data_IF_360162255590
#
_entry.id   IF_360162255590
#
_cell.length_a   1.000
_cell.length_b   1.000
_cell.length_c   1.000
_cell.angle_alpha   90.00
_cell.angle_beta   90.00
_cell.angle_gamma   90.00
#
_symmetry.space_group_name_H-M   'P 1'
#
loop_
_entity.id
_entity.type
_entity.pdbx_description
1 polymer ?
#
# COMPACT_ATOMS: atom_id res chain seq x y z
N UNK A 1 -19.73 19.30 -18.55
CA UNK A 1 -18.19 18.27 -19.49
C UNK A 1 -17.29 19.59 -19.64
N UNK A 2 -17.38 20.37 -20.30
CA UNK A 2 -15.68 21.19 -20.68
C UNK A 2 -15.34 21.98 -18.91
N UNK A 3 -15.96 22.48 -18.48
CA UNK A 3 -15.81 22.82 -17.36
C UNK A 3 -14.89 21.97 -16.43
N UNK A 4 -15.07 20.66 -16.50
CA UNK A 4 -15.00 19.79 -15.12
C UNK A 4 -13.50 19.44 -16.00
N UNK A 5 -13.03 19.39 -17.29
CA UNK A 5 -12.06 18.68 -18.39
C UNK A 5 -11.01 19.63 -17.77
N UNK A 6 -11.33 21.23 -18.31
CA UNK A 6 -10.11 22.38 -17.60
C UNK A 6 -9.75 22.08 -16.56
N UNK A 7 -10.82 21.89 -14.70
CA UNK A 7 -10.47 21.86 -13.93
C UNK A 7 -9.41 20.70 -13.69
N UNK A 8 -9.91 19.64 -14.37
CA UNK A 8 -8.72 18.04 -14.00
C UNK A 8 -7.64 18.37 -14.76
N UNK A 9 -7.49 19.10 -15.58
CA UNK A 9 -6.06 19.28 -16.74
C UNK A 9 -5.58 20.85 -16.42
N UNK A 10 -4.99 21.32 -15.03
CA UNK A 10 -5.01 22.42 -14.71
C UNK A 10 -3.49 22.98 -15.77
N UNK A 11 -2.69 21.84 -16.30
CA UNK A 11 -0.99 21.96 -16.76
C UNK A 11 -1.56 21.91 -18.53
N UNK A 12 -3.16 22.18 -19.28
CA UNK A 12 -3.46 22.78 -20.25
C UNK A 12 -2.42 24.16 -20.25
N UNK A 13 -2.97 25.11 -19.42
CA UNK A 13 -2.95 26.68 -18.89
C UNK A 13 -1.84 26.95 -18.23
N UNK A 14 -1.16 25.70 -17.19
CA UNK A 14 -0.34 26.17 -16.15
C UNK A 14 0.65 25.02 -16.15
N UNK A 15 2.09 24.84 -16.94
CA UNK A 15 2.99 24.11 -16.70
C UNK A 15 3.84 23.32 -15.38
N UNK A 16 3.50 24.38 -14.51
CA UNK A 16 4.05 24.59 -13.36
C UNK A 16 2.90 24.10 -11.90
N UNK A 17 2.03 23.61 -12.91
CA UNK A 17 0.77 23.01 -11.50
C UNK A 17 0.38 21.91 -10.82
N UNK A 18 1.85 21.23 -10.55
CA UNK A 18 2.04 20.02 -9.92
C UNK A 18 4.01 20.33 -9.07
N UNK A 19 4.65 21.66 -9.03
CA UNK A 19 5.53 21.90 -8.76
C UNK A 19 5.80 21.63 -6.69
N UNK A 20 4.69 22.28 -6.52
CA UNK A 20 4.98 21.53 -5.02
C UNK A 20 4.41 20.19 -4.72
N UNK A 21 4.23 19.28 -5.61
CA UNK A 21 4.28 17.87 -5.16
C UNK A 21 5.50 17.08 -4.51
N UNK A 22 5.11 16.57 -3.53
CA UNK A 22 6.78 15.96 -2.96
C UNK A 22 6.79 15.13 -3.49
N UNK A 23 7.60 14.22 -4.52
CA UNK A 23 8.38 13.33 -5.15
C UNK A 23 7.95 11.51 -4.53
N UNK A 24 7.63 10.71 -4.79
CA UNK A 24 7.53 9.35 -4.11
C UNK A 24 8.85 8.53 -4.90
N UNK A 25 8.88 7.78 -4.02
CA UNK A 25 10.04 6.86 -4.32
C UNK A 25 9.72 5.40 -5.38
N UNK A 26 8.38 5.48 -5.75
CA UNK A 26 8.09 4.95 -6.90
C UNK A 26 7.58 5.52 -8.12
N UNK A 27 8.17 6.99 -8.25
CA UNK A 27 8.22 7.67 -9.24
C UNK A 27 9.26 7.27 -10.72
N UNK A 28 10.41 6.96 -10.44
CA UNK A 28 11.22 6.39 -10.86
C UNK A 28 10.62 5.07 -12.08
N UNK A 29 9.73 3.61 -11.58
CA UNK A 29 9.60 3.05 -11.40
C UNK A 29 8.21 3.13 -12.79
N UNK A 30 7.59 4.18 -12.16
CA UNK A 30 6.32 4.01 -12.91
C UNK A 30 6.55 5.19 -14.42
N UNK A 31 7.94 6.18 -14.39
CA UNK A 31 7.93 6.20 -15.64
C UNK A 31 9.00 5.44 -16.55
N UNK A 32 9.95 4.36 -15.96
CA UNK A 32 10.40 3.44 -16.91
C UNK A 32 9.23 2.12 -17.80
N UNK A 33 8.45 2.44 -16.79
CA UNK A 33 7.06 1.43 -17.47
C UNK A 33 6.23 2.11 -18.27
N UNK A 34 6.30 3.78 -18.41
CA UNK A 34 5.75 4.19 -19.69
C UNK A 34 6.47 4.07 -21.05
N UNK A 35 7.32 3.43 -21.35
CA UNK A 35 8.04 3.20 -22.40
C UNK A 35 7.11 2.03 -23.20
N UNK A 36 6.49 0.87 -22.12
CA UNK A 36 6.33 -0.34 -22.62
C UNK A 36 4.72 0.22 -23.40
N UNK A 37 4.27 -0.82 -24.25
CA UNK A 37 2.70 -0.79 -24.59
C UNK A 37 1.70 -0.65 -23.15
N UNK A 38 1.59 -1.46 -22.50
CA UNK A 38 0.86 -1.89 -21.90
C UNK A 38 0.72 -1.08 -20.53
N UNK A 39 -0.74 -1.31 -20.68
CA UNK A 39 -1.82 -0.20 -19.41
C UNK A 39 -0.78 0.12 -18.08
N UNK A 40 -0.42 1.25 -17.41
CA UNK A 40 -0.04 0.87 -15.74
C UNK A 40 -1.05 1.61 -15.08
N UNK A 41 -1.39 0.67 -14.17
CA UNK A 41 -2.11 0.28 -13.47
C UNK A 41 -1.54 0.85 -11.76
N UNK A 42 -1.73 1.88 -11.12
CA UNK A 42 -1.63 2.17 -9.87
C UNK A 42 -2.49 2.01 -8.81
N UNK A 43 -2.08 0.85 -8.03
CA UNK A 43 -3.12 0.31 -7.25
C UNK A 43 -3.09 0.25 -5.59
N UNK A 44 -4.01 0.37 -4.99
CA UNK A 44 -3.72 0.76 -3.11
C UNK A 44 -4.78 1.06 -2.58
N UNK A 45 -4.67 1.43 -1.58
CA UNK A 45 -5.86 2.14 -0.53
C UNK A 45 -6.67 3.27 -0.81
N UNK A 46 -7.34 3.69 -0.33
CA UNK A 46 -7.48 5.44 -0.38
C UNK A 46 -6.66 6.15 0.43
N UNK A 47 -6.10 7.32 -0.32
CA UNK A 47 -5.67 7.99 0.08
C UNK A 47 -4.00 8.03 0.72
N UNK A 48 -3.46 7.03 -0.24
CA UNK A 48 -2.10 6.82 -0.20
C UNK A 48 -1.45 7.28 -1.20
N UNK A 49 -2.34 8.27 -2.25
CA UNK A 49 -1.40 9.48 -3.26
C UNK A 49 -1.09 8.73 -4.59
N UNK A 50 -2.04 7.73 -4.79
CA UNK A 50 -2.15 7.85 -6.44
C UNK A 50 -2.46 8.75 -7.00
N UNK A 51 -3.44 9.11 -7.14
CA UNK A 51 -3.60 10.72 -8.23
C UNK A 51 -2.65 11.42 -8.19
N UNK A 52 -1.92 11.44 -6.82
CA UNK A 52 -0.30 12.45 -6.89
C UNK A 52 0.63 11.96 -7.46
N UNK A 53 0.47 10.65 -7.20
CA UNK A 53 1.42 10.15 -7.95
C UNK A 53 1.75 10.04 -9.95
N UNK A 54 0.13 9.80 -10.04
CA UNK A 54 -0.04 10.24 -11.50
C UNK A 54 0.13 11.46 -11.81
N UNK A 55 -0.36 12.22 -10.90
CA UNK A 55 0.24 14.12 -11.56
C UNK A 55 1.49 14.28 -11.10
N UNK A 56 2.47 14.07 -10.63
CA UNK A 56 3.74 13.42 -10.44
C UNK A 56 4.23 12.88 -11.70
N UNK A 57 3.85 12.14 -12.59
CA UNK A 57 4.24 11.42 -13.54
C UNK A 57 3.74 12.72 -14.96
N UNK A 58 2.66 13.24 -14.74
CA UNK A 58 2.62 14.69 -15.98
C UNK A 58 3.38 15.39 -15.59
N UNK A 59 3.93 16.03 -14.22
CA UNK A 59 5.31 17.12 -14.38
C UNK A 59 5.97 16.20 -15.02
N UNK A 60 6.85 15.12 -14.74
CA UNK A 60 7.76 14.75 -15.63
C UNK A 60 7.38 14.29 -17.33
N UNK A 61 6.31 14.03 -17.87
CA UNK A 61 5.47 14.17 -19.12
C UNK A 61 5.88 15.50 -19.50
N UNK A 62 5.32 16.72 -18.88
CA UNK A 62 5.55 17.84 -19.74
C UNK A 62 6.87 18.73 -19.88
N UNK A 63 8.08 17.81 -19.58
CA UNK A 63 9.39 17.87 -19.70
C UNK A 63 9.76 17.69 -21.25
N UNK A 64 8.73 16.70 -21.98
CA UNK A 64 9.18 16.37 -23.15
C UNK A 64 7.92 16.17 -24.44
N UNK A 65 6.52 16.26 -23.42
CA UNK A 65 5.43 15.68 -24.62
C UNK A 65 4.28 17.20 -24.11
N UNK A 66 3.83 17.77 -25.14
CA UNK A 66 3.21 18.80 -25.25
C UNK A 66 1.65 18.51 -24.21
N UNK A 67 1.36 19.92 -23.26
CA UNK A 67 0.44 19.86 -22.37
C UNK A 67 -1.15 18.73 -22.76
N UNK A 68 -1.48 19.50 -24.04
CA UNK A 68 -2.59 18.93 -24.35
C UNK A 68 -2.65 17.77 -24.68
N UNK A 69 -1.53 16.81 -25.26
CA UNK A 69 -1.37 15.28 -25.26
C UNK A 69 -1.07 14.63 -23.96
N UNK A 70 -1.40 14.85 -22.84
CA UNK A 70 -1.62 14.95 -21.46
C UNK A 70 -3.11 15.39 -20.96
N UNK A 71 -3.90 14.05 -20.79
CA UNK A 71 -5.18 13.79 -19.99
C UNK A 71 -5.42 13.32 -19.23
N UNK A 72 -5.96 14.31 -18.06
CA UNK A 72 -6.46 13.81 -16.61
C UNK A 72 -7.45 13.58 -16.31
N UNK A 73 -8.37 12.48 -15.56
CA UNK A 73 -10.15 12.63 -15.65
C UNK A 73 -9.74 11.99 -13.98
N UNK A 74 -10.87 12.55 -13.34
CA UNK A 74 -11.20 11.81 -11.87
C UNK A 74 -12.31 11.25 -12.20
N UNK A 75 -13.02 10.11 -11.96
CA UNK A 75 -13.89 10.11 -12.10
C UNK A 75 -15.09 9.54 -10.57
N UNK A 76 -14.02 9.86 -9.82
CA UNK A 76 -15.17 10.06 -8.25
C UNK A 76 -15.83 11.21 -8.41
N UNK A 77 -15.87 12.38 -9.40
CA UNK A 77 -16.76 13.43 -9.27
C UNK A 77 -18.01 13.29 -9.30
N UNK A 78 -18.97 13.87 -8.37
CA UNK A 78 -20.10 13.58 -8.48
C UNK A 78 -21.02 13.79 -9.60
N UNK A 79 -20.44 14.42 -11.00
CA UNK A 79 -20.75 14.74 -12.04
C UNK A 79 -20.92 13.03 -12.81
N UNK A 80 -20.12 12.17 -12.79
CA UNK A 80 -19.50 10.49 -13.44
C UNK A 80 -20.49 10.14 -12.74
N UNK A 81 -20.90 10.11 -11.05
CA UNK A 81 -21.73 9.08 -10.56
C UNK A 81 -22.98 8.66 -11.40
N UNK A 82 -24.02 9.66 -12.13
CA UNK A 82 -25.37 8.69 -12.59
C UNK A 82 -24.55 8.19 -14.14
N UNK A 83 -23.90 8.33 -14.63
CA UNK A 83 -23.02 7.77 -15.76
C UNK A 83 -22.10 6.08 -15.22
N UNK A 84 -21.94 6.03 -14.09
CA UNK A 84 -21.24 4.89 -13.66
C UNK A 84 -21.24 3.46 -13.82
N UNK A 85 -22.81 3.22 -14.69
CA UNK A 85 -23.11 1.92 -15.41
C UNK A 85 -23.17 1.75 -16.55
N UNK A 86 -22.85 3.20 -17.74
CA UNK A 86 -22.54 3.11 -18.71
C UNK A 86 -21.21 3.58 -19.13
N UNK A 87 -20.57 2.28 -19.76
CA UNK A 87 -19.17 2.04 -20.28
C UNK A 87 -18.90 3.37 -21.48
N UNK A 88 -20.14 3.64 -22.57
CA UNK A 88 -19.88 4.40 -23.18
C UNK A 88 -19.54 6.10 -23.50
N UNK A 89 -20.02 6.01 -22.01
CA UNK A 89 -19.68 7.55 -21.34
C UNK A 89 -18.12 8.07 -21.16
N UNK A 90 -17.45 6.96 -21.32
CA UNK A 90 -16.14 7.11 -21.41
C UNK A 90 -15.30 7.65 -23.06
N UNK A 91 -16.34 7.42 -23.69
CA UNK A 91 -16.34 7.91 -24.89
C UNK A 91 -16.27 8.84 -25.58
N UNK A 92 -17.67 9.31 -24.86
CA UNK A 92 -18.24 10.74 -24.66
C UNK A 92 -17.03 11.61 -23.90
N UNK A 93 -16.68 11.25 -22.79
CA UNK A 93 -15.42 11.88 -21.91
C UNK A 93 -14.27 12.08 -22.97
N UNK A 94 -14.13 10.74 -23.62
CA UNK A 94 -12.78 11.07 -24.78
C UNK A 94 -13.18 11.85 -26.06
N UNK A 95 -14.32 12.36 -26.62
CA UNK A 95 -14.38 12.76 -27.75
C UNK A 95 -14.31 14.19 -27.54
N UNK A 96 -15.00 14.61 -26.16
CA UNK A 96 -15.03 15.87 -25.47
C UNK A 96 -13.74 16.41 -25.44
N UNK A 97 -12.70 15.79 -24.20
CA UNK A 97 -11.46 15.73 -24.46
C UNK A 97 -10.93 16.63 -26.03
N UNK A 98 -11.13 15.83 -27.42
CA UNK A 98 -10.05 15.75 -28.51
C UNK A 98 -11.15 16.68 -28.79
N UNK A 99 -12.39 17.07 -28.91
CA UNK A 99 -12.78 18.65 -29.41
C UNK A 99 -12.32 19.89 -28.61
N UNK A 100 -12.04 19.40 -27.09
CA UNK A 100 -11.34 21.00 -26.46
C UNK A 100 -9.83 21.04 -26.21
N UNK A 101 -9.26 20.46 -26.46
CA UNK A 101 -7.79 20.18 -25.83
C UNK A 101 -7.44 20.32 -27.29
N UNK A 102 -7.82 19.73 -28.63
CA UNK A 102 -7.38 19.13 -29.96
C UNK A 102 -5.41 18.99 -30.04
N UNK A 103 -5.69 17.45 -29.08
CA UNK A 103 -3.97 17.44 -29.69
C UNK A 103 -3.52 16.66 -30.45
N UNK A 104 -2.38 16.82 -30.35
CA UNK A 104 -1.67 16.77 -31.73
C UNK A 104 -1.55 15.41 -31.75
N UNK A 105 -2.44 14.58 -32.39
CA UNK A 105 -3.32 13.08 -33.17
C UNK A 105 -1.96 11.99 -33.79
N UNK A 106 -0.64 13.11 -34.20
CA UNK A 106 0.45 12.12 -34.55
C UNK A 106 1.48 11.47 -33.47
N UNK A 107 1.59 12.37 -32.20
CA UNK A 107 1.91 12.16 -31.35
C UNK A 107 1.76 11.29 -30.47
N UNK A 108 1.77 10.75 -29.00
CA UNK A 108 1.25 9.78 -28.45
C UNK A 108 0.77 10.73 -27.25
N UNK A 109 -0.09 10.34 -26.76
CA UNK A 109 -1.84 10.75 -25.68
C UNK A 109 -1.17 9.67 -24.72
N UNK A 110 -1.19 10.49 -23.54
CA UNK A 110 -0.80 10.06 -22.47
C UNK A 110 -2.34 10.38 -21.51
N UNK A 111 -2.88 8.63 -21.30
CA UNK A 111 -4.54 9.53 -20.62
C UNK A 111 -4.47 8.67 -19.60
N UNK A 112 -4.58 9.64 -18.40
CA UNK A 112 -4.43 9.45 -17.22
C UNK A 112 -5.97 9.26 -16.56
N UNK A 113 -6.76 7.81 -15.84
CA UNK A 113 -7.97 7.85 -15.45
C UNK A 113 -7.92 7.19 -13.83
N UNK A 114 -7.96 8.13 -13.02
CA UNK A 114 -8.46 8.25 -11.53
C UNK A 114 -9.49 7.52 -11.35
N UNK A 115 -9.42 6.39 -10.44
CA UNK A 115 -10.63 5.60 -9.59
C UNK A 115 -11.52 5.11 -10.51
N UNK A 116 -11.00 4.83 -11.71
CA UNK A 116 -11.56 3.65 -12.61
C UNK A 116 -12.51 2.99 -12.93
N UNK A 117 -12.34 2.08 -11.47
CA UNK A 117 -13.05 1.37 -11.14
C UNK A 117 -14.54 1.62 -10.43
N UNK A 118 -14.78 3.10 -10.53
CA UNK A 118 -16.03 3.57 -10.28
C UNK A 118 -17.07 3.41 -11.86
N UNK A 119 -16.58 3.17 -12.60
CA UNK A 119 -17.43 2.92 -13.72
C UNK A 119 -17.47 1.24 -14.39
N UNK A 120 -19.10 0.65 -14.34
CA UNK A 120 -18.35 -0.87 -14.14
C UNK A 120 -18.34 -0.65 -16.50
N UNK A 121 -17.78 -1.92 -16.57
CA UNK A 121 -17.23 -2.41 -17.66
C UNK A 121 -16.03 -1.71 -18.75
N UNK A 122 -15.79 -0.64 -17.60
CA UNK A 122 -14.55 0.38 -18.10
C UNK A 122 -13.22 -0.14 -18.98
N UNK A 123 -13.17 -1.63 -18.92
CA UNK A 123 -12.08 -2.52 -19.59
C UNK A 123 -12.58 -2.36 -21.31
N UNK A 124 -13.29 -2.52 -21.61
CA UNK A 124 -14.55 -2.39 -22.49
C UNK A 124 -13.49 -1.55 -23.65
N UNK A 125 -14.01 0.29 -23.12
CA UNK A 125 -13.15 1.22 -23.70
C UNK A 125 -12.15 1.48 -23.65
N UNK A 126 -11.27 1.05 -22.89
CA UNK A 126 -9.93 0.93 -22.44
C UNK A 126 -9.07 -0.30 -23.63
N UNK A 127 -9.44 -1.36 -23.36
CA UNK A 127 -9.32 -2.45 -24.69
C UNK A 127 -9.59 -1.87 -25.82
N UNK A 128 -10.63 -1.33 -26.53
CA UNK A 128 -10.91 -1.19 -27.48
C UNK A 128 -9.51 0.15 -28.06
N UNK A 129 -9.70 1.31 -27.53
CA UNK A 129 -9.08 2.21 -27.21
C UNK A 129 -7.16 2.04 -27.56
N UNK A 130 -6.46 1.20 -26.49
CA UNK A 130 -5.29 0.80 -26.49
C UNK A 130 -5.21 -0.56 -27.39
N UNK A 131 -6.00 -1.31 -28.10
CA UNK A 131 -5.78 -2.04 -29.64
C UNK A 131 -5.76 -1.10 -30.99
N UNK A 132 -6.37 0.03 -30.91
CA UNK A 132 -6.95 1.19 -32.20
C UNK A 132 -6.67 2.40 -32.29
N UNK A 133 -5.39 2.95 -31.01
CA UNK A 133 -5.20 3.90 -31.02
C UNK A 133 -3.51 4.72 -29.94
N UNK A 134 -2.82 5.47 -30.88
CA UNK A 134 -1.92 5.56 -29.75
C UNK A 134 -1.66 6.38 -28.85
N UNK A 135 -2.15 5.71 -27.58
CA UNK A 135 -2.47 5.93 -26.34
C UNK A 135 -1.95 5.07 -25.30
N UNK A 136 -1.62 5.56 -24.39
CA UNK A 136 -0.25 5.10 -23.39
C UNK A 136 -1.48 5.42 -21.93
N UNK A 137 -2.56 4.59 -21.15
CA UNK A 137 -3.24 4.77 -20.73
C UNK A 137 -2.76 4.54 -19.34
N UNK A 138 -2.76 5.00 -18.06
CA UNK A 138 -2.35 5.05 -16.75
C UNK A 138 -4.11 5.35 -16.12
N UNK A 139 -4.05 4.03 -14.97
CA UNK A 139 -5.23 3.76 -14.56
C UNK A 139 -4.71 3.92 -13.19
N UNK A 140 -5.62 4.34 -11.90
CA UNK A 140 -5.98 4.32 -11.06
C UNK A 140 -6.97 3.61 -10.40
N UNK A 141 -6.62 2.50 -9.08
CA UNK A 141 -7.55 2.56 -8.52
C UNK A 141 -7.40 2.42 -6.83
N UNK A 142 -8.42 2.31 -5.96
CA UNK A 142 -8.45 2.01 -4.51
C UNK A 142 -8.70 0.64 -4.05
N UNK A 143 -8.95 -0.17 -4.93
CA UNK A 143 -9.28 -1.64 -4.18
C UNK A 143 -8.60 -2.63 -5.53
N UNK A 144 -8.64 -3.80 -4.82
CA UNK A 144 -8.02 -4.68 -5.49
C UNK A 144 -9.05 -5.23 -6.79
N UNK A 145 -9.87 -5.04 -6.97
CA UNK A 145 -10.68 -4.75 -8.03
C UNK A 145 -10.12 -4.94 -9.66
N UNK A 146 -9.22 -4.34 -9.74
CA UNK A 146 -8.26 -4.09 -10.54
C UNK A 146 -7.22 -5.17 -10.84
N UNK A 147 -7.23 -6.05 -9.65
CA UNK A 147 -6.14 -7.45 -9.44
C UNK A 147 -7.58 -9.06 -10.08
N UNK A 148 -8.95 -8.25 -9.80
CA UNK A 148 -9.56 -9.98 -10.27
C UNK A 148 -9.31 -10.81 -11.23
N UNK A 149 -10.20 -11.82 -11.19
CA UNK A 149 -9.82 -12.77 -12.51
C UNK A 149 -10.27 -12.00 -13.56
N UNK A 150 -11.71 -11.47 -13.33
CA UNK A 150 -12.38 -10.64 -14.14
C UNK A 150 -11.78 -9.68 -15.44
N UNK A 151 -11.29 -8.59 -14.78
CA UNK A 151 -10.58 -7.58 -15.36
C UNK A 151 -9.00 -8.39 -15.89
N UNK A 152 -8.68 -9.40 -15.12
CA UNK A 152 -7.43 -10.30 -15.84
C UNK A 152 -8.04 -11.17 -16.95
N UNK A 153 -8.84 -11.40 -17.20
CA UNK A 153 -9.03 -11.97 -18.78
C UNK A 153 -9.67 -11.40 -19.60
N UNK A 154 -9.70 -9.89 -19.23
CA UNK A 154 -10.41 -8.69 -20.43
C UNK A 154 -9.04 -8.04 -20.92
N UNK A 155 -8.04 -8.22 -19.93
CA UNK A 155 -6.75 -7.12 -19.96
C UNK A 155 -5.78 -8.13 -20.10
N UNK A 156 -5.98 -9.46 -20.05
CA UNK A 156 -4.60 -10.28 -19.77
C UNK A 156 -3.75 -10.01 -20.74
N UNK A 157 -2.05 -9.77 -19.81
CA UNK A 157 -1.03 -9.63 -20.20
C UNK A 157 -1.19 -8.42 -20.77
N UNK A 158 -1.94 -6.99 -20.35
CA UNK A 158 -2.09 -5.50 -20.72
C UNK A 158 -1.73 -4.76 -20.22
N UNK A 159 -1.81 -5.32 -18.58
CA UNK A 159 -1.57 -4.72 -17.56
C UNK A 159 -0.22 -4.75 -16.84
N UNK A 160 0.39 -3.53 -16.88
CA UNK A 160 1.45 -3.91 -15.44
C UNK A 160 1.09 -3.42 -14.16
N UNK A 161 1.11 -3.83 -13.28
CA UNK A 161 0.19 -3.35 -12.00
C UNK A 161 1.96 -2.70 -11.33
N UNK A 162 1.42 -1.36 -10.44
CA UNK A 162 1.90 -0.63 -9.78
C UNK A 162 1.67 -0.38 -8.35
N UNK A 163 1.49 -1.12 -7.27
CA UNK A 163 0.87 -0.98 -5.68
C UNK A 163 1.78 -0.04 -5.38
N UNK A 164 1.11 0.73 -4.89
CA UNK A 164 1.33 1.99 -4.20
C UNK A 164 0.78 1.94 -2.26
N UNK A 165 1.29 2.54 -1.90
CA UNK A 165 1.68 2.36 -0.33
C UNK A 165 1.26 3.88 0.16
N UNK A 166 1.22 3.59 1.45
CA UNK A 166 1.53 5.38 2.13
C UNK A 166 3.10 5.88 2.07
N UNK A 167 3.48 6.75 2.81
CA UNK A 167 4.59 7.25 2.93
C UNK A 167 5.52 6.06 3.45
N UNK A 168 6.76 5.97 2.55
CA UNK A 168 7.60 4.92 3.64
C UNK A 168 8.52 5.45 4.78
N UNK A 169 8.92 5.10 5.31
CA UNK A 169 10.04 5.80 6.50
C UNK A 169 11.07 6.54 5.73
N UNK A 170 11.64 6.14 4.93
CA UNK A 170 12.57 6.69 4.00
C UNK A 170 12.12 8.22 3.20
N UNK A 171 11.03 7.84 2.57
CA UNK A 171 9.68 9.06 1.80
C UNK A 171 9.57 9.92 2.86
N UNK A 172 8.95 9.62 4.47
CA UNK A 172 8.96 10.48 5.16
C UNK A 172 10.29 11.45 6.08
N UNK A 173 11.28 10.67 6.30
CA UNK A 173 12.90 11.22 6.43
C UNK A 173 13.10 12.21 5.27
N UNK A 174 12.57 11.66 4.26
CA UNK A 174 12.97 13.21 2.75
C UNK A 174 12.25 14.15 3.37
N UNK A 175 10.42 13.99 3.75
CA UNK A 175 9.44 14.84 3.82
C UNK A 175 9.81 15.75 5.35
N UNK A 176 10.96 15.37 5.96
CA UNK A 176 11.02 16.39 7.33
C UNK A 176 12.31 16.76 7.12
N UNK A 177 13.03 16.73 5.82
CA UNK A 177 14.37 17.33 5.04
C UNK A 177 15.31 16.38 6.20
N UNK A 178 15.18 15.20 7.14
CA UNK A 178 16.01 14.61 7.61
C UNK A 178 16.93 14.08 6.40
N UNK A 179 18.78 14.16 6.14
CA UNK A 179 19.26 13.29 5.18
C UNK A 179 19.89 11.87 5.97
N UNK A 180 19.78 10.91 5.56
CA UNK A 180 20.39 9.40 5.76
C UNK A 180 20.79 8.81 4.50
N UNK A 181 20.91 9.39 3.07
CA UNK A 181 21.90 8.79 2.05
C UNK A 181 23.21 7.89 2.33
N UNK A 182 23.98 8.27 3.08
CA UNK A 182 25.19 8.20 3.49
C UNK A 182 25.43 7.87 4.95
N UNK A 183 25.99 6.33 5.30
CA UNK A 183 26.64 6.81 7.03
C UNK A 183 26.97 7.36 7.20
N UNK A 184 27.69 8.68 6.64
CA UNK A 184 28.20 10.00 7.81
C UNK A 184 26.87 10.65 8.02
N UNK A 185 25.74 10.93 7.34
CA UNK A 185 24.48 11.59 7.03
C UNK A 185 23.77 10.78 8.53
N UNK A 186 23.55 9.19 8.43
CA UNK A 186 23.05 8.43 9.44
C UNK A 186 23.59 9.15 10.63
N UNK A 187 25.02 8.98 11.02
CA UNK A 187 25.99 9.44 11.54
C UNK A 187 25.22 10.73 12.33
N UNK A 188 25.31 11.19 11.67
CA UNK A 188 25.09 13.27 12.05
C UNK A 188 23.82 13.50 12.40
N UNK A 189 22.49 12.81 11.91
CA UNK A 189 21.29 12.74 11.93
C UNK A 189 20.81 11.71 12.84
N UNK A 190 21.42 11.00 13.86
CA UNK A 190 20.94 10.17 14.38
C UNK A 190 20.56 10.65 15.28
N UNK A 191 19.70 11.39 16.26
CA UNK A 191 19.12 11.63 17.09
C UNK A 191 18.35 12.25 16.07
N UNK A 192 17.61 13.31 14.98
CA UNK A 192 16.90 13.12 14.28
C UNK A 192 16.35 12.32 13.68
N UNK A 193 16.83 11.20 12.98
CA UNK A 193 16.16 9.99 12.41
C UNK A 193 15.44 9.20 14.13
N UNK A 194 16.06 9.04 14.84
CA UNK A 194 15.66 8.40 16.10
C UNK A 194 14.37 9.13 16.32
N UNK A 195 13.93 10.38 16.36
CA UNK A 195 12.76 11.00 16.68
C UNK A 195 11.30 10.31 15.57
N UNK A 196 12.29 10.84 14.54
CA UNK A 196 11.48 10.48 13.30
C UNK A 196 10.86 9.14 13.78
N UNK A 197 11.97 8.12 13.59
CA UNK A 197 11.51 6.78 13.29
C UNK A 197 10.26 6.93 15.11
N UNK A 198 10.09 7.45 16.18
CA UNK A 198 9.33 7.30 17.18
C UNK A 198 8.00 8.00 16.33
N UNK A 199 8.05 8.84 15.68
CA UNK A 199 6.61 9.83 15.30
C UNK A 199 5.95 8.55 13.84
N UNK A 200 7.15 7.88 13.03
CA UNK A 200 6.60 7.25 11.97
C UNK A 200 5.99 5.58 12.85
N UNK A 201 6.71 5.52 13.24
CA UNK A 201 6.15 3.94 13.80
C UNK A 201 4.93 3.82 14.52
N UNK A 202 4.54 5.18 15.12
CA UNK A 202 3.62 5.85 16.16
C UNK A 202 2.52 5.64 14.64
N UNK A 203 2.88 6.89 13.69
CA UNK A 203 1.43 7.27 13.35
C UNK A 203 1.61 6.85 11.53
N UNK A 204 2.25 6.33 11.42
CA UNK A 204 2.27 5.60 9.64
C UNK A 204 2.63 7.28 8.49
N UNK A 205 2.40 6.36 7.54
CA UNK A 205 3.12 7.41 6.22
C UNK A 205 2.03 8.17 5.99
N UNK A 206 0.59 7.88 6.10
CA UNK A 206 0.02 9.02 5.30
C UNK A 206 -0.18 10.22 5.51
N UNK A 207 0.02 10.59 3.96
CA UNK A 207 0.23 12.28 4.17
C UNK A 207 -0.33 13.15 4.70
N UNK A 208 -1.81 13.16 5.00
CA UNK A 208 -2.85 13.81 5.69
C UNK A 208 -2.49 13.74 7.33
N UNK A 209 -1.67 12.87 7.67
CA UNK A 209 -1.17 12.78 9.45
C UNK A 209 -0.10 13.17 9.88
N UNK A 210 1.04 12.81 8.59
CA UNK A 210 2.29 13.05 8.62
C UNK A 210 2.55 14.79 8.51
N UNK A 211 1.41 15.37 7.70
CA UNK A 211 1.59 16.44 8.04
C UNK A 211 0.57 17.48 8.60
N UNK A 212 -0.03 16.84 9.83
CA UNK A 212 -0.81 17.26 10.17
C UNK A 212 -0.02 16.95 12.07
N UNK A 213 0.42 18.25 13.04
CA UNK A 213 0.90 18.15 14.40
C UNK A 213 0.24 18.04 15.18
N UNK A 214 -0.78 18.42 15.71
CA UNK A 214 -2.02 17.90 16.23
C UNK A 214 -2.35 16.42 16.63
N UNK A 215 -2.15 15.79 17.78
CA UNK A 215 -1.94 14.28 17.72
C UNK A 215 -3.63 13.43 17.94
N UNK A 216 -5.21 14.71 18.32
CA UNK A 216 -6.31 14.65 18.30
C UNK A 216 -6.57 14.27 16.81
N UNK A 217 -5.80 15.37 16.17
CA UNK A 217 -6.20 15.56 15.01
C UNK A 217 -6.15 14.82 13.73
N UNK A 218 -4.25 14.23 14.45
CA UNK A 218 -3.81 12.97 13.51
C UNK A 218 -4.74 11.60 13.66
N UNK A 219 -5.17 11.25 14.69
CA UNK A 219 -5.67 10.21 15.17
C UNK A 219 -7.24 10.26 14.65
N UNK A 220 -8.13 11.57 14.79
CA UNK A 220 -9.64 11.81 13.68
C UNK A 220 -9.30 11.57 12.21
N UNK A 221 -7.98 11.51 11.43
CA UNK A 221 -7.80 11.37 10.27
C UNK A 221 -7.61 10.14 10.24
N UNK A 222 -6.81 9.57 10.75
CA UNK A 222 -6.62 7.99 10.67
C UNK A 222 -8.18 7.59 11.20
N UNK A 223 -8.96 7.76 11.70
CA UNK A 223 -10.36 7.25 12.02
C UNK A 223 -11.40 6.99 10.71
N UNK A 224 -11.18 9.00 10.44
CA UNK A 224 -11.95 9.06 9.02
C UNK A 224 -11.67 7.98 7.51
N UNK A 225 -10.27 8.14 7.59
CA UNK A 225 -9.73 6.72 6.39
C UNK A 225 -10.01 5.68 6.71
N UNK A 226 -10.07 5.12 7.57
CA UNK A 226 -10.98 3.65 8.37
C UNK A 226 -12.31 3.71 7.43
N UNK A 227 -12.90 4.59 8.26
CA UNK A 227 -14.54 4.57 7.99
C UNK A 227 -14.86 5.25 6.58
N UNK A 228 -13.97 6.13 5.79
CA UNK A 228 -14.46 6.15 4.40
C UNK A 228 -14.35 4.86 3.77
N UNK A 229 -13.30 3.91 3.88
CA UNK A 229 -12.75 2.47 3.22
C UNK A 229 -14.19 1.52 3.53
N UNK A 230 -14.58 1.74 5.04
CA UNK A 230 -15.70 1.13 5.25
C UNK A 230 -16.64 1.12 4.43
N UNK A 231 -17.03 2.43 4.74
CA UNK A 231 -18.21 2.48 4.24
C UNK A 231 -19.08 3.43 3.16
N UNK A 232 -17.78 4.09 2.60
CA UNK A 232 -17.82 4.27 1.08
C UNK A 232 -17.55 3.77 0.22
N UNK A 233 -16.71 2.69 0.58
CA UNK A 233 -15.97 2.16 -0.11
C UNK A 233 -16.42 0.27 -0.09
N UNK A 234 -16.41 -0.29 0.79
CA UNK A 234 -16.60 -1.30 1.03
C UNK A 234 -18.37 -1.70 1.23
N UNK A 235 -19.21 -1.34 1.89
CA UNK A 235 -20.17 -1.14 2.38
C UNK A 235 -21.16 -0.99 1.04
N UNK A 236 -20.99 -0.48 0.32
CA UNK A 236 -21.65 -0.12 -1.34
C UNK A 236 -21.41 -1.32 -1.96
N UNK A 237 -19.98 -1.78 -2.30
CA UNK A 237 -19.70 -2.45 -3.20
C UNK A 237 -20.26 -3.70 -2.56
N UNK A 238 -20.33 -4.31 -1.84
CA UNK A 238 -20.97 -5.54 -1.09
C UNK A 238 -22.41 -5.77 -0.79
N UNK A 239 -23.00 -4.94 -0.90
CA UNK A 239 -24.25 -4.26 0.00
C UNK A 239 -24.47 -4.54 1.03
N UNK A 240 -23.63 -4.50 2.03
CA UNK A 240 -23.52 -4.40 3.06
C UNK A 240 -24.74 -4.26 3.90
N UNK A 241 -25.45 -4.83 4.57
CA UNK A 241 -26.61 -4.63 5.52
C UNK A 241 -26.44 -4.15 6.98
N UNK A 242 -25.39 -5.09 7.90
CA UNK A 242 -25.29 -4.37 8.91
C UNK A 242 -23.90 -3.86 8.86
N UNK A 243 -23.50 -3.04 8.60
CA UNK A 243 -22.04 -1.68 8.33
C UNK A 243 -21.89 -1.57 9.87
N UNK A 244 -22.20 -1.36 10.72
CA UNK A 244 -21.92 -1.55 12.34
C UNK A 244 -20.97 -2.62 12.75
N UNK A 245 -21.82 -4.30 12.48
CA UNK A 245 -20.93 -5.06 12.61
C UNK A 245 -19.93 -5.19 11.95
N UNK A 246 -19.68 -4.76 10.44
CA UNK A 246 -18.26 -4.74 9.78
C UNK A 246 -17.28 -3.70 10.51
N UNK A 247 -17.56 -2.69 10.65
CA UNK A 247 -16.86 -1.33 11.54
C UNK A 247 -16.94 -2.16 12.54
N UNK A 248 -17.26 -2.83 13.85
CA UNK A 248 -16.73 -3.55 15.11
C UNK A 248 -15.57 -4.34 14.94
N UNK A 249 -15.59 -5.32 13.58
CA UNK A 249 -14.84 -6.48 13.46
C UNK A 249 -13.50 -5.73 13.11
N UNK A 250 -13.51 -4.65 12.82
CA UNK A 250 -12.53 -3.89 11.99
C UNK A 250 -11.37 -3.16 13.31
N UNK A 251 -11.92 -2.18 14.08
CA UNK A 251 -11.60 -1.84 15.39
C UNK A 251 -11.47 -3.13 16.27
N UNK A 252 -12.17 -4.16 16.21
CA UNK A 252 -11.20 -5.41 16.91
C UNK A 252 -10.01 -5.88 16.12
N UNK A 253 -9.97 -5.77 14.82
CA UNK A 253 -8.70 -6.40 13.98
C UNK A 253 -7.63 -5.56 14.89
N UNK A 254 -7.93 -4.23 14.84
CA UNK A 254 -6.48 -3.16 14.98
C UNK A 254 -6.77 -3.46 16.48
N UNK A 255 -7.33 -3.86 17.08
CA UNK A 255 -6.81 -3.93 18.38
C UNK A 255 -5.95 -5.67 19.05
N UNK A 256 -5.57 -6.04 17.56
CA UNK A 256 -5.17 -7.64 18.48
C UNK A 256 -4.82 -7.74 16.70
N UNK A 257 -3.68 -6.54 15.78
CA UNK A 257 -2.78 -6.43 14.70
C UNK A 257 -1.73 -7.75 15.20
N UNK A 258 -1.08 -7.82 14.22
CA UNK A 258 -0.10 -8.98 14.41
C UNK A 258 -0.45 -10.50 15.01
N UNK A 259 -1.69 -10.59 15.50
CA UNK A 259 -2.20 -11.88 16.17
C UNK A 259 -2.74 -13.07 14.78
N UNK A 260 -2.71 -14.32 15.00
CA UNK A 260 -3.49 -15.46 14.52
C UNK A 260 -4.66 -15.22 14.19
N UNK A 261 -6.00 -15.26 13.69
CA UNK A 261 -6.94 -14.98 13.61
C UNK A 261 -7.35 -16.21 13.48
N UNK A 262 -8.77 -16.24 14.47
CA UNK A 262 -9.80 -17.21 15.20
C UNK A 262 -10.85 -17.02 14.54
N UNK A 263 -11.33 -17.06 13.68
CA UNK A 263 -12.63 -17.21 12.94
C UNK A 263 -13.36 -17.60 13.60
N UNK A 264 -13.92 -18.70 14.18
CA UNK A 264 -14.30 -19.37 15.30
C UNK A 264 -15.34 -18.41 16.46
N UNK A 265 -13.84 -18.00 17.20
CA UNK A 265 -13.68 -16.78 18.33
C UNK A 265 -14.28 -15.28 17.70
N UNK A 266 -13.47 -15.23 16.48
CA UNK A 266 -14.14 -13.81 16.32
C UNK A 266 -15.87 -13.94 15.98
N UNK A 267 -16.35 -15.22 15.70
CA UNK A 267 -17.55 -15.26 15.12
C UNK A 267 -18.70 -14.71 16.58
N UNK A 268 -18.15 -15.64 17.72
CA UNK A 268 -19.00 -15.41 18.73
C UNK A 268 -18.83 -14.22 19.50
N UNK A 269 -17.47 -13.35 19.17
CA UNK A 269 -17.29 -12.33 19.69
C UNK A 269 -18.31 -10.63 19.24
N UNK A 270 -18.42 -10.79 17.70
CA UNK A 270 -19.31 -10.21 17.27
C UNK A 270 -20.42 -10.47 16.81
N UNK A 271 -20.73 -11.73 17.13
CA UNK A 271 -22.10 -12.12 16.95
C UNK A 271 -22.70 -12.02 16.00
N UNK A 272 -21.72 -12.69 14.80
CA UNK A 272 -21.94 -13.22 13.67
C UNK A 272 -21.03 -14.42 13.02
N UNK A 273 -21.45 -14.81 12.17
CA UNK A 273 -20.95 -16.25 11.66
C UNK A 273 -19.82 -16.44 11.28
N UNK A 274 -18.99 -17.45 11.11
CA UNK A 274 -17.53 -17.38 10.57
C UNK A 274 -17.48 -17.08 8.79
N UNK A 275 -18.46 -17.35 8.59
CA UNK A 275 -18.15 -17.13 7.00
C UNK A 275 -18.54 -15.85 6.76
N UNK A 276 -19.28 -14.66 7.05
CA UNK A 276 -19.14 -13.52 7.44
C UNK A 276 -17.99 -12.63 7.99
N UNK A 277 -17.22 -13.40 9.10
CA UNK A 277 -16.42 -13.09 9.32
C UNK A 277 -14.84 -13.39 8.25
N UNK A 278 -15.19 -14.29 8.07
CA UNK A 278 -13.98 -14.73 6.45
C UNK A 278 -14.07 -13.41 5.04
N UNK A 279 -15.72 -13.43 4.76
CA UNK A 279 -16.13 -12.51 4.01
C UNK A 279 -15.43 -11.04 4.45
N UNK A 280 -15.84 -10.93 5.22
CA UNK A 280 -15.59 -9.01 6.07
C UNK A 280 -14.20 -9.32 6.31
N UNK A 281 -13.21 -10.17 6.42
CA UNK A 281 -11.68 -10.06 5.98
C UNK A 281 -10.80 -9.89 4.68
N UNK A 282 -11.86 -10.54 4.03
CA UNK A 282 -11.32 -10.59 2.52
C UNK A 282 -11.69 -9.13 1.66
N UNK A 283 -12.74 -8.24 2.07
CA UNK A 283 -13.15 -6.96 1.96
C UNK A 283 -12.47 -5.96 2.22
N UNK A 284 -11.92 -6.24 3.85
CA UNK A 284 -10.56 -5.48 4.01
C UNK A 284 -9.25 -5.78 3.48
N UNK A 285 -9.07 -6.88 3.15
CA UNK A 285 -7.91 -7.10 2.17
C UNK A 285 -8.22 -6.59 0.63
N UNK A 286 -9.13 -6.67 0.31
CA UNK A 286 -9.21 -6.30 -1.23
C UNK A 286 -9.54 -4.61 -1.35
N UNK A 287 -9.46 -3.93 -0.07
CA UNK A 287 -9.13 -2.60 0.14
C UNK A 287 -8.04 -2.25 0.82
N UNK A 288 -7.38 -3.11 0.79
CA UNK A 288 -5.61 -2.55 1.23
C UNK A 288 -6.01 -2.03 2.52
N UNK A 289 -6.54 -2.53 3.53
CA UNK A 289 -6.98 -1.89 5.11
C UNK A 289 -6.11 -2.77 5.86
N UNK A 290 -5.99 -3.98 5.71
CA UNK A 290 -5.15 -5.38 6.00
C UNK A 290 -5.10 -6.10 5.25
N UNK A 291 -3.76 -6.85 5.45
CA UNK A 291 -2.95 -8.12 5.19
C UNK A 291 -3.47 -9.17 5.74
N UNK A 292 -3.53 -10.32 5.30
CA UNK A 292 -2.83 -11.49 5.81
C UNK A 292 -1.76 -12.81 5.68
N UNK A 293 -1.45 -13.54 6.49
CA UNK A 293 -0.39 -14.09 6.02
C UNK A 293 -0.31 -15.12 6.38
N UNK A 294 -0.18 -16.57 5.62
CA UNK A 294 -0.55 -17.58 6.22
C UNK A 294 0.95 -18.32 6.90
N UNK A 295 0.73 -19.43 7.43
CA UNK A 295 1.87 -20.26 7.68
C UNK A 295 2.61 -21.54 6.76
N UNK A 296 3.79 -21.32 6.54
CA UNK A 296 4.56 -21.80 5.57
C UNK A 296 3.89 -23.25 6.03
N UNK A 297 3.95 -24.18 4.33
CA UNK A 297 4.15 -25.30 4.64
C UNK A 297 4.34 -25.82 3.25
N UNK A 298 5.23 -26.79 3.00
CA UNK A 298 5.47 -27.67 2.12
C UNK A 298 4.67 -27.97 1.01
N UNK A 299 3.63 -28.43 1.61
CA UNK A 299 2.14 -28.45 1.00
C UNK A 299 1.18 -27.58 1.10
N UNK A 300 1.16 -27.09 -0.23
CA UNK A 300 -0.35 -25.80 -0.48
C UNK A 300 -1.69 -26.02 0.30
N UNK A 301 -2.28 -27.45 0.23
CA UNK A 301 -3.15 -27.39 1.14
C UNK A 301 -2.93 -27.38 2.48
N UNK A 302 -2.05 -27.70 2.91
CA UNK A 302 -1.85 -27.27 4.39
C UNK A 302 -1.62 -25.96 4.35
N UNK A 303 -0.88 -25.17 3.70
CA UNK A 303 -0.81 -23.67 3.48
C UNK A 303 -2.13 -23.16 4.01
N UNK A 304 -3.15 -23.45 2.72
CA UNK A 304 -4.08 -23.11 2.65
C UNK A 304 -5.17 -22.83 3.88
N UNK A 305 -4.64 -24.30 4.46
CA UNK A 305 -5.64 -24.26 5.88
C UNK A 305 -5.34 -23.99 6.82
N UNK A 306 -3.71 -23.48 6.73
CA UNK A 306 -2.99 -22.92 7.89
C UNK A 306 -3.66 -21.90 9.00
N UNK A 307 -3.90 -21.34 10.09
CA UNK A 307 -4.43 -20.22 10.49
C UNK A 307 -3.69 -18.85 9.96
N UNK A 308 -4.19 -17.92 9.63
CA UNK A 308 -3.87 -16.28 9.30
C UNK A 308 -3.05 -15.61 10.09
N UNK A 309 -2.34 -15.03 9.98
CA UNK A 309 -1.79 -13.73 10.86
C UNK A 309 -2.62 -12.47 10.01
N UNK A 310 -3.21 -11.21 11.28
CA UNK A 310 -3.28 -10.28 10.49
C UNK A 310 -2.57 -9.26 10.92
N UNK A 311 -2.19 -8.34 9.75
CA UNK A 311 -1.16 -6.94 9.67
C UNK A 311 -2.13 -5.55 9.09
N UNK A 312 -1.85 -4.51 9.66
CA UNK A 312 -2.35 -3.58 9.34
C UNK A 312 -1.34 -2.95 7.98
N UNK A 313 -1.92 -2.51 6.68
CA UNK A 313 -0.95 -2.05 5.64
C UNK A 313 -0.86 -0.53 6.22
N UNK A 314 -0.94 0.31 7.39
CA UNK A 314 -0.21 1.44 7.76
C UNK A 314 -0.11 1.11 9.59
N UNK A 315 0.96 1.70 10.08
CA UNK A 315 1.22 1.79 11.34
C UNK A 315 0.14 2.50 12.23
N UNK A 316 -0.40 3.33 11.43
CA UNK A 316 -1.13 5.07 12.20
C UNK A 316 -2.52 4.20 12.82
N UNK A 317 -2.88 3.09 11.40
CA UNK A 317 -3.65 2.63 12.15
C UNK A 317 -3.77 2.14 13.63
N UNK A 318 -3.34 1.51 14.24
CA UNK A 318 -2.91 0.81 15.69
C UNK A 318 -3.19 2.16 17.02
N UNK A 319 -3.65 3.30 16.56
CA UNK A 319 -4.18 4.09 17.07
C UNK A 319 -5.23 4.17 17.44
N UNK A 320 -6.14 3.41 16.75
CA UNK A 320 -7.87 3.54 16.48
C UNK A 320 -8.11 2.16 17.47
N UNK A 321 -6.85 1.22 17.53
CA UNK A 321 -7.40 0.12 18.88
C UNK A 321 -7.89 0.49 20.57
N UNK A 322 -8.98 0.09 21.29
CA UNK A 322 -8.90 0.17 22.44
C UNK A 322 -8.01 0.12 23.65
N UNK A 323 -7.23 -0.39 23.37
CA UNK A 323 -6.01 -0.73 24.43
C UNK A 323 -5.35 0.18 24.70
N UNK A 324 -4.94 1.11 25.59
CA UNK A 324 -4.69 2.41 26.17
C UNK A 324 -2.99 2.12 26.25
N UNK A 325 -2.59 0.90 26.65
CA UNK A 325 -1.03 0.41 25.73
C UNK A 325 -0.64 0.39 24.79
N UNK A 326 -0.13 1.11 24.10
CA UNK A 326 0.54 0.78 22.60
C UNK A 326 1.64 -0.30 22.68
N UNK A 327 1.03 -1.82 22.27
CA UNK A 327 1.97 -2.57 22.53
C UNK A 327 3.39 -2.32 21.13
N UNK A 328 4.63 -1.85 22.03
CA UNK A 328 5.69 -1.35 21.50
C UNK A 328 5.94 -2.72 20.42
N UNK A 329 5.75 -4.14 20.67
CA UNK A 329 6.14 -5.18 20.09
C UNK A 329 5.81 -5.27 18.84
N UNK A 330 4.10 -5.22 19.05
CA UNK A 330 3.10 -5.31 17.92
C UNK A 330 3.28 -3.80 16.88
N UNK A 331 3.86 -2.78 17.56
CA UNK A 331 4.04 -1.60 16.28
C UNK A 331 4.84 -1.95 15.36
N UNK A 332 6.32 -2.48 16.09
CA UNK A 332 7.48 -2.29 15.12
C UNK A 332 7.16 -4.17 14.25
N UNK A 333 5.97 -5.24 14.75
CA UNK A 333 6.46 -6.03 14.04
C UNK A 333 5.43 -5.74 12.69
N UNK A 334 4.05 -4.85 13.08
CA UNK A 334 3.65 -4.56 11.84
C UNK A 334 4.50 -3.44 10.84
N UNK A 335 5.43 -2.41 10.88
CA UNK A 335 6.33 -1.92 10.31
C UNK A 335 6.83 -3.14 9.78
N UNK A 336 7.52 -3.77 10.26
CA UNK A 336 8.61 -4.99 9.68
C UNK A 336 7.64 -5.20 8.59
N UNK A 337 6.49 -5.82 9.15
CA UNK A 337 5.45 -6.62 7.42
C UNK A 337 5.55 -5.65 6.73
N UNK A 338 4.98 -4.09 7.07
CA UNK A 338 5.07 -3.37 6.35
C UNK A 338 5.88 -2.85 5.07
N UNK A 339 7.35 -3.27 5.70
CA UNK A 339 8.49 -2.70 4.75
C UNK A 339 8.39 -4.27 4.01
N UNK A 340 8.10 -5.83 4.91
CA UNK A 340 8.59 -7.33 4.11
C UNK A 340 7.67 -6.79 3.25
N UNK A 341 6.11 -6.66 3.25
CA UNK A 341 5.18 -7.22 2.50
C UNK A 341 4.95 -6.24 0.72
N UNK A 342 6.24 -5.15 0.60
CA UNK A 342 6.08 -4.07 -0.17
C UNK A 342 7.27 -5.45 -1.64
N UNK A 343 8.21 -6.15 -0.39
CA UNK A 343 9.42 -6.36 -1.21
C UNK A 343 9.76 -7.83 -1.31
N UNK A 344 8.69 -8.69 -0.49
CA UNK A 344 8.75 -9.72 -0.59
C UNK A 344 7.22 -10.69 -1.43
N UNK A 345 7.71 -11.53 -2.32
CA UNK A 345 6.52 -11.80 -3.10
C UNK A 345 5.09 -12.90 -2.62
N UNK A 346 6.51 -13.68 -1.91
CA UNK A 346 6.09 -14.52 -1.04
C UNK A 346 6.28 -14.79 0.45
N UNK A 347 5.47 -13.61 1.22
CA UNK A 347 5.62 -13.32 2.62
C UNK A 347 4.55 -14.53 3.53
N UNK A 348 5.18 -15.61 4.40
CA UNK A 348 4.66 -16.12 5.22
C UNK A 348 4.94 -16.18 6.85
N UNK A 349 4.49 -16.96 7.78
CA UNK A 349 5.18 -16.87 8.62
C UNK A 349 5.56 -18.72 8.86
N UNK A 350 6.37 -18.87 10.21
CA UNK A 350 6.93 -20.21 10.57
C UNK A 350 5.93 -20.73 12.13
N UNK A 351 5.27 -21.53 12.03
CA UNK A 351 4.85 -22.32 13.51
C UNK A 351 4.51 -23.64 13.68
N UNK A 352 5.56 -23.96 14.18
CA UNK A 352 5.86 -25.34 14.96
C UNK A 352 5.89 -25.47 16.07
N UNK A 353 7.10 -25.98 16.92
CA UNK A 353 7.65 -26.11 18.65
C UNK A 353 7.76 -24.26 18.67
N UNK A 354 8.42 -23.61 17.92
CA UNK A 354 8.63 -21.97 17.87
C UNK A 354 8.10 -21.53 16.61
N UNK A 355 8.07 -19.94 17.19
CA UNK A 355 7.54 -19.09 16.02
C UNK A 355 8.47 -18.44 15.85
N UNK A 356 8.29 -18.16 14.01
CA UNK A 356 9.31 -17.03 13.22
C UNK A 356 7.95 -15.95 12.85
N UNK A 357 8.11 -14.75 12.88
CA UNK A 357 7.29 -13.49 12.42
C UNK A 357 6.89 -13.83 11.35
N UNK A 358 8.40 -13.51 10.42
CA UNK A 358 8.56 -13.68 8.69
C UNK A 358 9.58 -14.71 8.31
N UNK A 359 9.07 -15.11 7.58
CA UNK A 359 9.74 -16.05 6.26
C UNK A 359 9.27 -15.27 4.95
N UNK A 360 10.48 -14.72 4.18
CA UNK A 360 11.07 -14.17 2.78
C UNK A 360 11.65 -14.88 1.90
N UNK A 361 11.76 -15.87 0.91
CA UNK A 361 12.15 -16.77 0.24
C UNK A 361 13.13 -17.50 1.14
N UNK A 362 14.24 -17.21 1.08
CA UNK A 362 15.50 -18.44 1.89
C UNK A 362 15.98 -17.15 3.18
N UNK A 363 15.09 -16.10 3.29
CA UNK A 363 15.11 -15.20 4.37
C UNK A 363 14.28 -15.35 5.65
N UNK A 364 14.49 -15.66 6.71
CA UNK A 364 14.16 -15.51 8.34
C UNK A 364 14.02 -14.53 8.73
N UNK A 365 12.97 -13.81 9.31
CA UNK A 365 12.70 -12.47 10.22
C UNK A 365 12.38 -12.58 11.39
N UNK A 366 13.11 -12.44 12.50
CA UNK A 366 12.12 -12.46 13.90
C UNK A 366 12.07 -10.61 14.79
N UNK A 367 10.98 -10.89 15.15
CA UNK A 367 10.89 -9.17 15.77
C UNK A 367 10.72 -9.29 17.04
N UNK A 368 11.84 -8.55 17.64
CA UNK A 368 11.38 -7.83 19.45
C UNK A 368 12.01 -6.95 19.69
N UNK A 369 11.05 -6.15 20.04
CA UNK A 369 11.61 -4.65 20.61
C UNK A 369 12.22 -4.47 21.38
N UNK A 370 12.62 -5.22 22.50
CA UNK A 370 13.81 -4.55 23.07
C UNK A 370 15.04 -6.30 23.42
N UNK A 371 15.36 -7.26 23.54
CA UNK A 371 16.38 -7.93 23.83
C UNK A 371 17.50 -7.97 24.97
N UNK A 372 17.38 -6.69 25.75
CA UNK A 372 18.39 -6.85 27.30
C UNK A 372 18.10 -7.71 28.07
N UNK A 373 16.95 -8.23 28.07
CA UNK A 373 16.32 -9.07 29.04
C UNK A 373 16.98 -10.73 28.25
N UNK A 374 18.23 -11.60 28.88
CA UNK A 374 18.39 -12.56 28.36
C UNK A 374 17.39 -13.55 28.52
N UNK A 375 16.32 -13.45 28.83
CA UNK A 375 15.31 -14.81 28.87
C UNK A 375 14.51 -14.75 27.21
N UNK A 376 14.67 -13.15 27.04
CA UNK A 376 13.71 -12.31 25.86
C UNK A 376 14.67 -13.25 24.72
N UNK A 377 15.91 -12.71 24.81
CA UNK A 377 17.17 -12.74 24.26
C UNK A 377 17.26 -14.46 23.72
N UNK A 378 17.34 -15.50 24.67
CA UNK A 378 17.24 -17.01 24.42
C UNK A 378 16.37 -17.28 23.96
N UNK A 379 15.10 -16.70 24.11
CA UNK A 379 13.84 -17.07 23.04
C UNK A 379 13.98 -16.89 21.74
N UNK A 380 14.13 -16.08 21.39
CA UNK A 380 14.09 -15.28 20.05
C UNK A 380 15.57 -16.33 19.35
N UNK A 381 16.46 -16.46 20.18
CA UNK A 381 17.99 -16.72 19.29
C UNK A 381 17.03 -18.32 18.85
N UNK A 382 16.49 -18.69 20.10
CA UNK A 382 16.18 -20.82 20.16
C UNK A 382 14.89 -21.01 18.84
N UNK A 383 14.02 -19.76 18.03
CA UNK A 383 13.50 -19.37 17.39
C UNK A 383 14.05 -20.18 16.44
N UNK A 384 15.20 -19.25 15.99
CA UNK A 384 16.24 -19.45 14.73
C UNK A 384 17.14 -21.11 14.40
N UNK A 385 17.61 -21.54 15.70
CA UNK A 385 18.36 -22.84 16.36
C UNK A 385 17.39 -23.78 15.92
N UNK A 386 16.04 -23.48 15.90
CA UNK A 386 15.21 -24.64 15.51
C UNK A 386 14.84 -25.37 14.07
N UNK A 387 15.07 -24.08 13.51
CA UNK A 387 15.41 -24.24 11.93
C UNK A 387 16.35 -24.51 11.27
N UNK A 388 17.84 -24.35 12.02
CA UNK A 388 19.46 -24.29 11.56
C UNK A 388 19.83 -25.73 11.17
N UNK A 389 18.81 -26.74 11.37
CA UNK A 389 19.06 -27.95 11.07
C UNK A 389 19.40 -28.42 9.70
N UNK A 390 19.41 -27.25 8.47
CA UNK A 390 19.54 -27.76 7.15
C UNK A 390 20.40 -26.23 6.75
N UNK A 391 20.80 -25.14 7.40
CA UNK A 391 21.61 -24.25 6.84
C UNK A 391 20.92 -23.76 5.64
N UNK A 392 19.69 -23.83 5.38
CA UNK A 392 18.70 -23.13 4.42
C UNK A 392 18.63 -21.46 4.06
N UNK A 393 18.71 -20.90 5.33
CA UNK A 393 18.18 -19.66 5.76
C UNK A 393 19.15 -18.69 6.25
N UNK A 394 19.47 -17.13 6.09
CA UNK A 394 19.60 -16.42 6.76
C UNK A 394 18.60 -15.66 7.59
N UNK A 395 19.48 -15.45 9.04
CA UNK A 395 18.71 -15.04 10.16
C UNK A 395 18.62 -13.65 10.25
N UNK A 396 17.85 -12.97 10.27
CA UNK A 396 17.56 -11.21 11.10
C UNK A 396 16.49 -10.99 11.88
N UNK A 397 17.04 -10.91 13.33
CA UNK A 397 16.52 -10.23 14.61
C UNK A 397 16.28 -8.72 14.14
N UNK A 398 14.76 -8.23 13.89
CA UNK A 398 14.66 -7.00 14.10
C UNK A 398 14.55 -6.24 15.12
N UNK A 399 15.25 -5.39 15.32
CA UNK A 399 14.92 -3.99 16.85
C UNK A 399 14.30 -3.07 16.70
N UNK A 400 14.32 -2.58 18.04
CA UNK A 400 13.78 -1.09 18.05
C UNK A 400 14.98 -0.10 18.05
N UNK A 401 16.55 -0.39 18.65
CA UNK A 401 17.53 0.61 18.84
C UNK A 401 18.96 -0.60 19.08
N UNK A 402 18.67 -1.90 18.74
CA UNK A 402 19.89 -2.32 18.88
C UNK A 402 20.59 -2.73 17.37
N UNK A 403 21.82 -2.54 16.99
CA UNK A 403 22.60 -2.99 16.12
C UNK A 403 23.57 -3.70 16.39
N UNK A 404 23.31 -5.54 16.31
CA UNK A 404 25.15 -6.32 16.70
C UNK A 404 25.19 -7.55 15.74
N UNK A 405 26.17 -8.37 15.64
CA UNK A 405 26.39 -9.61 15.11
C UNK A 405 26.34 -10.36 16.18
N UNK A 406 25.43 -11.43 16.00
CA UNK A 406 25.44 -12.91 17.04
C UNK A 406 25.66 -13.75 16.44
N UNK A 407 26.78 -14.39 16.06
CA UNK A 407 26.74 -16.00 15.43
C UNK A 407 26.46 -15.82 13.52
N UNK A 408 25.90 -16.25 13.53
CA UNK A 408 24.98 -16.18 12.19
C UNK A 408 23.56 -15.46 12.33
N UNK A 409 23.44 -14.57 13.48
CA UNK A 409 21.97 -13.97 13.63
C UNK A 409 22.34 -12.58 13.14
N UNK A 410 21.69 -11.60 12.25
CA UNK A 410 22.13 -10.29 11.66
C UNK A 410 21.03 -9.53 12.70
N UNK A 411 21.49 -8.61 14.05
CA UNK A 411 20.88 -8.01 14.81
C UNK A 411 20.54 -6.37 14.33
N UNK A 412 19.63 -6.12 13.51
CA UNK A 412 19.65 -4.99 13.16
C UNK A 412 18.32 -4.25 13.71
N UNK A 413 18.76 -3.18 13.97
CA UNK A 413 17.57 -1.84 14.10
C UNK A 413 16.80 -1.26 13.13
N UNK A 414 15.31 -0.96 13.56
CA UNK A 414 14.73 -0.67 12.40
C UNK A 414 15.19 0.32 11.40
N UNK A 415 15.57 1.67 12.03
CA UNK A 415 16.47 2.00 10.92
C UNK A 415 17.59 1.40 9.55
N UNK A 416 18.02 0.47 10.40
CA UNK A 416 19.11 -0.06 9.57
C UNK A 416 18.53 -1.25 8.51
N UNK A 417 17.82 -2.20 9.31
CA UNK A 417 16.82 -2.50 8.18
C UNK A 417 16.51 -2.10 7.36
N UNK A 418 15.46 -0.90 7.16
CA UNK A 418 14.81 0.11 6.09
C UNK A 418 15.85 -0.01 5.07
N UNK A 419 17.08 0.61 5.97
CA UNK A 419 17.71 1.47 4.52
C UNK A 419 18.91 0.47 4.02
N UNK A 420 18.64 -0.72 4.23
CA UNK A 420 19.10 -2.23 3.46
C UNK A 420 18.61 -2.57 1.88
N UNK A 421 16.69 -2.53 2.53
CA UNK A 421 16.07 -2.52 1.19
C UNK A 421 15.69 -1.18 0.31
N UNK A 422 16.35 -0.38 0.50
CA UNK A 422 16.55 0.91 -0.46
C UNK A 422 18.24 0.63 -1.11
N UNK A 423 18.95 0.40 -0.42
CA UNK A 423 20.33 0.68 -1.19
C UNK A 423 19.96 -1.15 -2.13
N UNK A 424 19.29 -1.52 -1.88
CA UNK A 424 18.95 -3.14 -2.71
C UNK A 424 18.69 -2.51 -4.41
N UNK A 425 17.65 -1.59 -4.09
CA UNK A 425 16.90 -0.69 -5.31
C UNK A 425 17.98 0.35 -6.00
N UNK A 426 19.12 0.42 -5.59
CA UNK A 426 20.07 1.57 -6.07
C UNK A 426 21.09 0.42 -7.03
N UNK A 427 20.88 -0.60 -6.75
CA UNK A 427 21.90 -1.76 -7.72
C UNK A 427 21.42 -2.96 -8.58
N UNK A 428 19.83 -2.55 -8.80
CA UNK A 428 19.02 -2.97 -9.84
C UNK A 428 18.20 -1.84 -10.43
#
# INVERSE_FOLDING_TARGET
MESILLEDNPHWNNLNAYDNFISRELLPKVLSYLTTKQIVALIGARRVGKSTLAKLVIKELLKTVEAKNIFFINLEKPEFIPYKQDASYLAEIFDNYLKLANPNLSQKIYFFIDEIQIFKNWEVFVKSKYENSNIKFIITGSNSSLLTSDFATVLTGRVLKISVYSFSFTEFLKFKNISYGSRLEQISNKIEISRAKDEYLKWGGYYDVISTDDVIIKKDILKNIAEDIIFKDIVPRYNIKNSSQLKDLFYYIVSNATSSLNYLGLAKKINIDAKTIKEYINYFEDNFLIHTISSYHTKMTEQIKSAKKVYLSDNGFLNLGINRTINNGAMLENEVFVVLNKFCEELTYIKENYEIDFRCENRLYQVSYNIEDEKTRQREFRAFENFDSEKKYKYKLITYDETTYSGEIDILKYEDFVFEFEDTKRIN
#
